data_IF_722499173994
#
_entry.id   IF_722499173994
#
_cell.length_a   1.000
_cell.length_b   1.000
_cell.length_c   1.000
_cell.angle_alpha   90.00
_cell.angle_beta   90.00
_cell.angle_gamma   90.00
#
_symmetry.space_group_name_H-M   'P 1'
#
loop_
_entity.id
_entity.type
_entity.pdbx_description
1 polymer ?
#
# COMPACT_ATOMS: atom_id res chain seq x y z
N UNK A 1 -16.85 -42.87 -6.68
CA UNK A 1 -15.82 -41.75 -6.09
C UNK A 1 -16.02 -40.40 -6.30
N UNK A 2 -17.26 -40.00 -6.28
CA UNK A 2 -17.97 -38.52 -6.61
C UNK A 2 -16.84 -37.32 -5.73
N UNK A 3 -15.99 -36.88 -6.31
CA UNK A 3 -15.13 -35.72 -5.97
C UNK A 3 -16.23 -34.42 -6.05
N UNK A 4 -16.24 -33.92 -4.66
CA UNK A 4 -16.97 -32.72 -4.31
C UNK A 4 -16.32 -32.07 -5.06
N UNK A 5 -16.86 -30.59 -6.02
CA UNK A 5 -15.93 -29.37 -5.78
C UNK A 5 -15.49 -28.34 -4.45
N UNK A 6 -14.20 -28.75 -4.76
CA UNK A 6 -13.51 -27.63 -3.31
C UNK A 6 -13.85 -26.11 -3.63
N UNK A 7 -15.24 -25.77 -3.13
CA UNK A 7 -15.46 -24.31 -3.09
C UNK A 7 -14.21 -23.85 -3.13
N UNK A 8 -13.05 -22.47 -3.40
CA UNK A 8 -12.72 -21.62 -3.28
C UNK A 8 -12.64 -20.51 -2.37
N UNK A 9 -11.90 -20.84 -1.11
CA UNK A 9 -12.14 -19.89 0.14
C UNK A 9 -12.24 -18.33 -0.37
N UNK A 10 -12.84 -17.79 -0.34
CA UNK A 10 -12.59 -16.19 -0.31
C UNK A 10 -11.59 -15.61 0.32
N UNK A 11 -10.31 -14.77 -0.26
CA UNK A 11 -9.71 -14.35 0.99
C UNK A 11 -10.06 -13.35 1.86
N UNK A 12 -9.73 -13.32 2.97
CA UNK A 12 -10.09 -12.27 4.15
C UNK A 12 -9.41 -11.12 3.74
N UNK A 13 -10.05 -10.16 3.87
CA UNK A 13 -9.43 -8.22 3.88
C UNK A 13 -7.84 -8.73 4.89
N UNK A 14 -7.61 -9.18 5.97
CA UNK A 14 -6.68 -9.54 6.48
C UNK A 14 -5.49 -10.16 5.52
N UNK A 15 -6.02 -11.23 5.07
CA UNK A 15 -5.45 -11.41 4.20
C UNK A 15 -4.66 -10.87 2.81
N UNK A 16 -5.25 -10.60 2.14
CA UNK A 16 -5.71 -9.17 1.40
C UNK A 16 -4.31 -7.86 1.46
N UNK A 17 -4.22 -7.27 2.92
CA UNK A 17 -3.36 -6.52 3.24
C UNK A 17 -2.19 -7.35 3.29
N UNK A 18 -1.99 -8.11 3.65
CA UNK A 18 -0.44 -9.19 3.82
C UNK A 18 0.19 -9.31 2.41
N UNK A 19 -1.04 -9.46 1.57
CA UNK A 19 -0.40 -9.94 0.56
C UNK A 19 -0.33 -8.58 -0.11
N UNK A 20 -0.65 -7.67 0.01
CA UNK A 20 -0.41 -6.49 -0.23
C UNK A 20 1.30 -5.24 0.06
N UNK A 21 1.14 -5.74 1.52
CA UNK A 21 2.81 -5.28 2.18
C UNK A 21 3.38 -6.14 1.87
N UNK A 22 3.72 -7.67 1.36
CA UNK A 22 4.35 -8.83 0.99
C UNK A 22 4.97 -7.90 -0.18
N UNK A 23 4.31 -7.48 -0.97
CA UNK A 23 4.48 -6.92 -2.45
C UNK A 23 5.44 -5.09 -2.06
N UNK A 24 4.84 -4.53 -1.41
CA UNK A 24 5.58 -3.23 -0.75
C UNK A 24 6.88 -3.99 -0.65
N UNK A 25 7.68 -4.58 0.49
CA UNK A 25 8.38 -5.02 1.46
C UNK A 25 9.75 -5.49 0.27
N UNK A 26 8.80 -6.60 -0.07
CA UNK A 26 9.99 -6.89 -1.25
C UNK A 26 10.21 -6.02 -2.59
N UNK A 27 9.57 -5.25 -3.00
CA UNK A 27 9.67 -4.56 -4.55
C UNK A 27 9.96 -3.00 -4.34
N UNK A 28 9.11 -2.40 -3.01
CA UNK A 28 9.37 -0.79 -2.61
C UNK A 28 10.70 -0.47 -1.73
N UNK A 29 10.84 1.02 -1.78
CA UNK A 29 11.92 1.27 -0.67
C UNK A 29 11.85 2.86 -0.32
N UNK A 30 10.57 3.17 -1.06
CA UNK A 30 10.15 4.69 -0.04
C UNK A 30 9.77 4.50 1.45
N UNK A 31 9.12 3.11 1.52
CA UNK A 31 8.83 2.76 3.22
C UNK A 31 9.89 2.73 4.29
N UNK A 32 10.73 2.73 3.68
CA UNK A 32 12.41 2.60 4.50
C UNK A 32 13.35 3.91 4.88
N UNK A 33 12.71 5.00 4.18
CA UNK A 33 13.24 6.47 4.47
C UNK A 33 13.76 6.85 5.87
N UNK A 34 14.92 6.96 6.04
CA UNK A 34 15.92 7.02 7.84
C UNK A 34 15.12 7.41 8.58
N UNK A 35 14.12 8.43 8.50
CA UNK A 35 13.66 8.77 10.09
C UNK A 35 12.13 8.22 9.54
N UNK A 36 11.10 8.75 10.73
CA UNK A 36 9.83 8.37 10.88
C UNK A 36 8.56 9.38 10.35
N UNK A 37 9.31 10.63 10.10
CA UNK A 37 8.57 11.80 9.68
C UNK A 37 8.67 11.91 8.13
N UNK A 38 9.72 10.81 7.59
CA UNK A 38 9.59 10.77 5.80
C UNK A 38 9.19 9.76 6.04
N UNK A 39 9.05 8.31 6.50
CA UNK A 39 8.18 7.75 6.29
C UNK A 39 6.89 7.79 6.25
N UNK A 40 6.32 8.51 7.28
CA UNK A 40 5.18 8.61 7.34
C UNK A 40 4.44 9.86 5.77
N UNK A 41 5.37 10.57 5.63
CA UNK A 41 5.16 11.16 4.58
C UNK A 41 5.07 10.56 3.32
N UNK A 42 5.83 10.02 3.20
CA UNK A 42 6.13 8.57 1.93
C UNK A 42 4.91 7.78 1.77
N UNK A 43 5.10 6.70 2.87
CA UNK A 43 3.86 5.99 2.91
C UNK A 43 2.07 6.66 2.80
N UNK A 44 1.82 7.77 3.49
CA UNK A 44 0.58 8.43 2.97
C UNK A 44 0.89 9.34 1.57
N UNK A 45 1.90 9.94 1.21
CA UNK A 45 1.84 10.56 -0.38
C UNK A 45 1.26 9.14 -0.88
N UNK A 46 2.59 7.84 -1.34
CA UNK A 46 2.44 6.88 -2.19
C UNK A 46 1.31 6.24 -2.47
N UNK A 47 0.34 5.78 -0.62
CA UNK A 47 -0.67 4.63 -0.63
C UNK A 47 -1.75 5.86 -1.40
N UNK A 48 -1.48 7.52 -1.14
CA UNK A 48 -2.92 8.17 -1.25
C UNK A 48 -3.19 8.14 -2.76
N UNK A 49 -2.29 8.55 -3.30
CA UNK A 49 -2.19 8.22 -4.68
C UNK A 49 -2.23 6.82 -5.59
N UNK A 50 -1.94 5.87 -5.02
CA UNK A 50 -2.44 4.94 -5.23
C UNK A 50 -4.09 4.23 -5.10
N UNK A 51 -4.13 4.70 -4.12
CA UNK A 51 -5.68 4.61 -3.63
C UNK A 51 -6.66 5.40 -4.81
N UNK A 52 -6.29 6.76 -5.09
CA UNK A 52 -6.96 7.10 -6.25
C UNK A 52 -6.72 7.19 -7.48
N UNK A 53 -5.32 6.10 -8.03
CA UNK A 53 -5.28 5.17 -9.16
C UNK A 53 -6.11 4.11 -9.75
N UNK A 54 -6.44 3.66 -8.31
CA UNK A 54 -7.01 2.14 -8.21
C UNK A 54 -8.53 3.01 -7.99
N UNK A 55 -9.17 3.58 -7.87
CA UNK A 55 -10.60 4.31 -7.83
C UNK A 55 -10.98 5.14 -9.24
N UNK A 56 -9.82 5.20 -9.75
CA UNK A 56 -9.94 6.41 -10.93
C UNK A 56 -10.41 7.59 -10.88
N UNK A 57 -9.67 8.17 -9.60
CA UNK A 57 -10.09 9.46 -9.39
C UNK A 57 -8.74 10.20 -9.75
N UNK A 58 -9.30 11.58 -9.80
CA UNK A 58 -8.31 12.81 -10.15
C UNK A 58 -6.99 12.62 -9.40
N UNK A 59 -5.82 12.91 -9.91
CA UNK A 59 -4.26 12.96 -8.78
C UNK A 59 -3.68 14.22 -9.42
N UNK A 60 -3.43 14.96 -7.82
CA UNK A 60 -3.17 16.11 -7.54
C UNK A 60 -1.59 16.16 -7.94
N UNK A 61 -1.30 17.20 -8.69
CA UNK A 61 0.69 16.86 -9.15
C UNK A 61 1.13 18.21 -9.74
N UNK A 62 0.41 19.06 -8.30
CA UNK A 62 1.16 20.74 -8.66
C UNK A 62 2.32 20.68 -7.85
N UNK A 63 2.48 19.79 -7.08
CA UNK A 63 3.93 20.06 -5.95
C UNK A 63 5.45 19.13 -6.73
N UNK A 64 6.55 19.71 -6.76
CA UNK A 64 7.62 18.48 -7.16
C UNK A 64 7.28 17.16 -6.41
N UNK A 65 6.86 17.52 -5.10
CA UNK A 65 6.63 15.95 -4.01
C UNK A 65 5.70 15.54 -4.54
N UNK A 66 4.42 16.09 -4.57
CA UNK A 66 3.40 15.16 -5.44
C UNK A 66 3.34 14.10 -6.56
N UNK A 67 4.41 14.99 -7.92
CA UNK A 67 4.56 14.11 -8.27
C UNK A 67 6.03 12.93 -8.06
N UNK A 68 6.68 13.28 -7.48
CA UNK A 68 7.56 12.21 -6.63
C UNK A 68 6.70 10.81 -5.87
N UNK A 69 5.60 10.93 -5.25
CA UNK A 69 4.78 10.33 -4.90
C UNK A 69 4.05 9.22 -6.08
N UNK A 70 3.90 10.26 -7.15
CA UNK A 70 2.92 9.79 -8.07
C UNK A 70 3.75 8.83 -8.94
N UNK A 71 4.76 8.73 -9.16
CA UNK A 71 5.40 7.81 -10.21
C UNK A 71 6.01 6.70 -9.04
N UNK A 72 6.06 6.61 -7.94
CA UNK A 72 6.01 4.91 -6.78
C UNK A 72 4.45 4.75 -7.21
N UNK A 73 3.47 5.77 -6.74
CA UNK A 73 2.05 5.01 -7.15
C UNK A 73 1.61 4.58 -8.21
N UNK A 74 2.35 5.15 -9.31
CA UNK A 74 1.75 4.10 -10.72
C UNK A 74 2.03 2.98 -10.89
N UNK A 75 3.92 2.67 -10.29
CA UNK A 75 4.27 1.79 -10.60
C UNK A 75 3.09 0.62 -10.01
N UNK A 76 3.12 1.55 -8.43
CA UNK A 76 2.99 0.04 -6.96
C UNK A 76 0.84 0.00 -7.89
N UNK A 77 0.34 0.44 -8.38
CA UNK A 77 -1.25 0.70 -9.00
C UNK A 77 -1.50 -0.40 -9.98
N UNK A 78 -0.16 -0.18 -11.13
CA UNK A 78 -0.35 -0.92 -12.08
C UNK A 78 0.31 -2.52 -11.51
N UNK A 79 1.29 -2.32 -10.73
CA UNK A 79 1.59 -4.05 -9.89
C UNK A 79 0.57 -4.62 -9.33
N UNK A 80 -0.62 -4.53 -8.59
CA UNK A 80 -1.58 -4.57 -7.65
C UNK A 80 -2.41 -4.96 -8.46
N UNK A 81 -2.97 -4.31 -9.47
CA UNK A 81 -3.85 -4.53 -10.58
C UNK A 81 -3.57 -6.13 -11.50
N UNK A 82 -2.10 -5.99 -11.64
CA UNK A 82 -1.42 -7.28 -12.50
C UNK A 82 -1.94 -8.31 -12.02
N UNK A 83 -1.22 -8.44 -10.35
CA UNK A 83 -1.57 -9.23 -9.06
C UNK A 83 -2.76 -10.09 -8.34
N UNK A 84 -3.75 -8.85 -8.24
CA UNK A 84 -4.91 -9.13 -7.10
C UNK A 84 -5.75 -8.98 -8.40
N UNK A 85 -6.70 -9.84 -9.09
CA UNK A 85 -7.80 -9.82 -9.53
C UNK A 85 -8.95 -9.45 -8.71
N UNK A 86 -9.23 -9.45 -7.54
CA UNK A 86 -10.54 -9.35 -6.85
C UNK A 86 -10.08 -7.69 -6.55
N UNK A 87 -9.17 -7.11 -6.45
CA UNK A 87 -9.24 -5.56 -6.46
C UNK A 87 -10.21 -5.40 -7.84
N UNK A 88 -10.26 -5.65 -8.92
CA UNK A 88 -10.88 -5.06 -9.88
C UNK A 88 -12.26 -5.31 -10.07
N UNK A 89 -13.12 -6.72 -8.68
CA UNK A 89 -14.43 -6.75 -8.77
C UNK A 89 -14.44 -5.48 -7.94
N UNK A 90 -13.92 -5.17 -7.02
CA UNK A 90 -14.18 -4.38 -5.30
C UNK A 90 -15.14 -2.82 -5.86
N UNK A 91 -15.09 -2.14 -5.29
CA UNK A 91 -16.32 -1.39 -5.07
C UNK A 91 -15.15 0.00 -4.93
N UNK A 92 -15.45 1.01 -4.84
CA UNK A 92 -14.21 2.20 -4.73
C UNK A 92 -13.79 2.52 -3.19
N UNK A 93 -15.09 2.61 -2.07
CA UNK A 93 -15.35 2.54 -1.10
C UNK A 93 -14.90 0.95 -0.13
N UNK A 94 -14.60 -0.06 -0.74
CA UNK A 94 -14.25 -1.16 -0.28
C UNK A 94 -12.52 -0.77 -0.67
N UNK A 95 -12.03 -0.72 -2.16
CA UNK A 95 -10.50 -0.53 -1.90
C UNK A 95 -10.52 0.85 -0.83
N UNK A 96 -10.96 1.68 -0.43
CA UNK A 96 -10.43 2.38 0.20
C UNK A 96 -10.70 2.69 1.82
N UNK A 97 -11.25 1.34 1.76
CA UNK A 97 -11.12 0.37 3.20
C UNK A 97 -10.00 -0.32 3.38
N UNK A 98 -9.55 -0.99 2.02
CA UNK A 98 -8.92 -1.81 2.25
C UNK A 98 -7.15 -0.96 2.50
N UNK A 99 -7.12 0.12 1.53
CA UNK A 99 -6.25 1.30 1.53
C UNK A 99 -5.74 1.50 2.72
N UNK A 100 -6.92 2.23 3.30
CA UNK A 100 -6.20 2.16 4.86
C UNK A 100 -6.06 1.19 5.74
N UNK A 101 -6.26 -0.15 5.65
CA UNK A 101 -6.04 -0.96 6.74
C UNK A 101 -4.20 -1.34 6.02
N UNK A 102 -4.14 -1.19 4.58
CA UNK A 102 -2.59 -1.72 4.44
C UNK A 102 -1.78 -0.29 5.40
N UNK A 103 -2.21 1.05 4.70
CA UNK A 103 -1.68 2.00 5.07
C UNK A 103 -1.26 1.60 7.00
N UNK A 104 -1.96 1.77 7.85
CA UNK A 104 -1.91 1.62 9.22
C UNK A 104 -1.05 0.06 9.43
N UNK A 105 -1.41 -0.86 8.56
CA UNK A 105 -0.23 -2.01 8.74
C UNK A 105 0.88 -2.03 8.17
N UNK A 106 1.44 -1.04 7.04
CA UNK A 106 2.87 -0.49 6.78
C UNK A 106 3.47 -0.03 8.22
N UNK A 107 2.67 0.85 8.40
CA UNK A 107 3.20 2.21 9.64
C UNK A 107 2.95 1.77 10.68
N UNK A 108 2.59 0.33 11.40
CA UNK A 108 2.98 -0.65 11.92
C UNK A 108 4.44 -1.07 11.76
N UNK A 109 4.74 -1.82 10.51
CA UNK A 109 5.82 -2.65 10.28
C UNK A 109 7.41 -1.76 10.07
N UNK A 110 6.83 -0.41 9.62
CA UNK A 110 7.86 0.33 9.59
C UNK A 110 8.20 1.51 10.44
N UNK A 111 7.02 1.75 10.80
CA UNK A 111 7.29 2.76 12.00
C UNK A 111 7.26 2.47 13.27
N UNK A 112 6.41 2.41 13.70
CA UNK A 112 5.97 1.73 15.40
C UNK A 112 6.04 1.09 15.95
N UNK A 113 5.84 0.05 15.19
CA UNK A 113 6.91 -1.68 15.61
C UNK A 113 8.49 -1.78 15.35
N UNK A 114 8.75 -1.17 14.33
CA UNK A 114 10.18 -0.88 14.03
C UNK A 114 11.28 -0.70 15.21
N UNK A 115 12.04 -1.75 15.57
CA UNK A 115 13.49 -1.41 16.51
C UNK A 115 14.32 -0.83 15.98
N UNK A 116 14.14 0.50 15.26
CA UNK A 116 15.19 1.11 14.37
C UNK A 116 15.19 2.45 15.38
N UNK A 117 16.28 2.40 15.85
CA UNK A 117 16.20 3.61 16.98
C UNK A 117 16.77 4.99 16.44
N UNK A 118 17.18 5.04 15.05
CA UNK A 118 17.59 6.61 14.18
C UNK A 118 16.20 6.68 13.52
N UNK A 119 15.01 6.34 13.33
CA UNK A 119 13.93 6.68 13.61
C UNK A 119 13.69 7.78 13.56
N UNK A 120 14.16 8.59 14.95
CA UNK A 120 13.96 9.56 15.48
C UNK A 120 14.56 10.50 15.87
N UNK A 121 15.83 10.20 15.25
CA UNK A 121 17.32 11.20 15.40
C UNK A 121 16.87 12.31 14.60
N UNK A 122 17.19 13.23 15.51
CA UNK A 122 16.55 14.71 14.90
C UNK A 122 18.02 15.20 13.68
N UNK A 123 18.63 14.45 13.42
CA UNK A 123 19.91 14.92 12.81
C UNK A 123 19.76 14.03 11.63
N UNK A 124 19.84 14.45 10.28
CA UNK A 124 20.20 14.07 9.18
C UNK A 124 21.79 13.15 8.93
#
# INVERSE_FOLDING_TARGET
MTQHPMAQEAISQAQQVELMVDYIMKHCLWQFHSRSWDREKQNAGVLGKTQQLLCDEPVELATPADRCYWVDAVVLAEAYRARFDWLGAMSKDAIATLMAALHQRLDHLTITGSLNAELTDQRY
#
